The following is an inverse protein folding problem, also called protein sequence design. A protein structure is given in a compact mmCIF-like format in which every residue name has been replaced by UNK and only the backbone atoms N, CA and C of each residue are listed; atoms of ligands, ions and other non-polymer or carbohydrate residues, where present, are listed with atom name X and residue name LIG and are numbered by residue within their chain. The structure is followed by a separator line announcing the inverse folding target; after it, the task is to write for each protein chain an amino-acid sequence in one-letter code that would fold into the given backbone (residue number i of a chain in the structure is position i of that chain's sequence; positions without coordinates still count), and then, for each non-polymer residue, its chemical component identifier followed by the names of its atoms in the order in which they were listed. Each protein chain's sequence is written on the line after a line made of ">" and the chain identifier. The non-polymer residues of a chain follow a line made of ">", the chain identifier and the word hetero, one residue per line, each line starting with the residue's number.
data_IF_280514786290
#
_entry.id   IF_280514786290
#
_cell.length_a   1.000
_cell.length_b   1.000
_cell.length_c   1.000
_cell.angle_alpha   90.00
_cell.angle_beta   90.00
_cell.angle_gamma   90.00
#
_symmetry.space_group_name_H-M   'P 1'
#
loop_
_entity.id
_entity.type
_entity.pdbx_description
1 polymer ?
#
# COMPACT_ATOMS: atom_id res chain seq x y z
N UNK A 1 -6.86 -33.44 21.83
CA UNK A 1 -6.52 -31.54 22.10
C UNK A 1 -7.94 -31.27 21.40
N UNK A 2 -8.30 -30.39 21.89
CA UNK A 2 -9.35 -29.54 21.34
C UNK A 2 -8.83 -28.87 20.47
N UNK A 3 -8.37 -28.40 18.72
CA UNK A 3 -8.02 -27.36 18.51
C UNK A 3 -9.45 -26.31 18.71
N UNK A 4 -8.71 -25.05 18.60
CA UNK A 4 -9.60 -24.26 19.15
C UNK A 4 -10.00 -24.04 17.21
N UNK A 5 -11.44 -24.17 17.68
CA UNK A 5 -12.07 -23.74 15.94
C UNK A 5 -11.72 -22.23 15.59
N UNK A 6 -10.74 -21.81 15.72
CA UNK A 6 -10.48 -20.24 15.10
C UNK A 6 -10.41 -20.45 13.95
N UNK A 7 -11.20 -19.90 12.90
CA UNK A 7 -11.02 -19.25 11.46
C UNK A 7 -9.53 -18.16 11.11
N UNK A 8 -8.12 -18.79 11.51
CA UNK A 8 -7.15 -18.13 11.92
C UNK A 8 -6.76 -18.42 9.86
N UNK A 9 -7.49 -16.64 9.21
CA UNK A 9 -6.64 -16.86 7.83
C UNK A 9 -5.18 -16.74 7.66
N UNK A 10 -4.79 -17.52 7.07
CA UNK A 10 -2.98 -16.81 6.68
C UNK A 10 -2.70 -15.99 5.78
N UNK A 11 -1.96 -15.30 6.03
CA UNK A 11 -1.64 -13.79 5.28
C UNK A 11 -0.08 -14.34 4.90
N UNK A 12 0.16 -14.46 3.25
CA UNK A 12 1.38 -15.05 2.60
C UNK A 12 2.23 -13.88 2.54
N UNK A 13 3.41 -14.31 2.17
CA UNK A 13 3.90 -12.83 1.96
C UNK A 13 4.72 -11.52 2.68
N UNK A 14 4.17 -11.44 3.49
CA UNK A 14 4.01 -10.50 5.05
C UNK A 14 5.62 -9.83 4.76
N UNK A 15 6.47 -10.65 4.71
CA UNK A 15 8.27 -9.66 4.28
C UNK A 15 7.98 -8.92 3.86
N UNK A 16 7.22 -9.22 2.19
CA UNK A 16 7.52 -8.47 1.22
C UNK A 16 6.94 -7.24 1.55
N UNK A 17 5.50 -7.65 2.07
CA UNK A 17 4.45 -5.99 2.44
C UNK A 17 5.11 -5.28 3.35
N UNK A 18 5.51 -5.83 4.07
CA UNK A 18 6.20 -4.72 5.11
C UNK A 18 7.44 -4.08 4.50
N UNK A 19 8.40 -4.98 3.35
CA UNK A 19 9.40 -4.43 3.06
C UNK A 19 9.12 -2.78 1.71
N UNK A 20 7.95 -3.58 1.14
CA UNK A 20 7.05 -2.66 0.25
C UNK A 20 6.99 -1.34 0.89
N UNK A 21 5.73 -1.51 2.19
CA UNK A 21 5.40 -0.60 2.60
C UNK A 21 6.67 0.41 3.27
N UNK A 22 8.21 -0.04 3.83
CA UNK A 22 8.80 1.02 3.81
C UNK A 22 9.34 1.64 2.39
N UNK A 23 9.34 0.83 1.31
CA UNK A 23 9.44 1.82 0.43
C UNK A 23 9.07 2.81 -0.33
N UNK A 24 7.43 2.47 -0.04
CA UNK A 24 6.38 3.75 -0.32
C UNK A 24 6.87 4.58 0.82
N UNK A 25 6.38 4.64 1.85
CA UNK A 25 6.95 5.38 2.86
C UNK A 25 8.34 6.61 2.84
N UNK A 26 9.14 5.99 2.38
CA UNK A 26 10.76 6.56 2.01
C UNK A 26 10.01 7.42 0.48
N UNK A 27 9.68 6.82 -0.62
CA UNK A 27 8.79 7.88 -1.57
C UNK A 27 8.14 8.70 -1.34
N UNK A 28 6.93 8.72 -0.80
CA UNK A 28 6.08 9.41 0.08
C UNK A 28 7.06 10.66 0.89
N UNK A 29 7.35 10.23 1.76
CA UNK A 29 8.79 11.55 2.38
C UNK A 29 9.58 12.48 1.59
N UNK A 30 10.23 11.84 0.55
CA UNK A 30 11.13 12.43 -0.58
C UNK A 30 9.88 13.77 -1.29
N UNK A 31 8.67 13.07 -1.49
CA UNK A 31 7.98 14.05 -2.46
C UNK A 31 6.69 14.74 -1.50
N UNK A 32 7.07 14.99 -0.17
CA UNK A 32 6.52 15.67 0.82
C UNK A 32 4.61 15.06 0.81
N UNK A 33 4.83 13.92 0.36
CA UNK A 33 3.49 13.84 0.19
C UNK A 33 2.77 13.26 1.90
N UNK A 34 1.11 13.85 2.17
CA UNK A 34 0.59 13.22 3.11
C UNK A 34 0.42 11.67 2.93
N UNK A 35 -0.13 10.88 3.82
CA UNK A 35 0.04 9.45 4.02
C UNK A 35 -1.30 9.12 4.61
N UNK A 36 -2.33 8.80 4.62
CA UNK A 36 -2.94 8.09 5.32
C UNK A 36 -2.61 6.37 5.24
N UNK A 37 -1.86 6.05 6.76
CA UNK A 37 -1.12 4.94 6.85
C UNK A 37 -2.06 3.90 6.73
N UNK A 38 -3.36 3.71 7.18
CA UNK A 38 -4.37 2.42 6.84
C UNK A 38 -4.40 2.37 5.88
N UNK A 39 -5.35 3.46 4.96
CA UNK A 39 -5.34 3.14 3.63
C UNK A 39 -3.91 2.65 2.65
N UNK A 40 -3.09 3.23 3.27
CA UNK A 40 -1.81 2.48 2.44
C UNK A 40 -1.31 1.09 2.97
N UNK A 41 -1.74 1.09 3.88
CA UNK A 41 -1.70 -0.38 4.82
C UNK A 41 -2.82 -1.54 3.81
N UNK A 42 -3.55 -1.29 3.66
CA UNK A 42 -5.01 -1.74 2.94
C UNK A 42 -4.40 -1.93 1.69
N UNK A 43 -3.62 -1.32 0.63
CA UNK A 43 -3.73 -1.66 -0.76
C UNK A 43 -2.12 -2.09 -0.68
N UNK A 44 -1.47 -2.06 0.39
CA UNK A 44 0.19 -2.93 0.70
C UNK A 44 -0.12 -4.23 0.38
N UNK A 45 -1.01 -4.21 1.71
CA UNK A 45 -1.47 -6.20 1.55
C UNK A 45 -2.03 -6.54 0.41
N UNK A 46 -2.90 -5.71 0.17
CA UNK A 46 -3.69 -6.47 -1.31
C UNK A 46 -2.63 -6.26 -2.46
N UNK A 47 -1.31 -5.90 -2.49
CA UNK A 47 -0.62 -5.72 -3.87
C UNK A 47 0.42 -7.02 -3.15
N UNK A 48 0.49 -7.42 -1.98
CA UNK A 48 2.11 -8.15 -1.76
C UNK A 48 1.73 -9.51 -1.52
N UNK A 49 0.23 -9.51 -0.60
CA UNK A 49 -0.48 -10.68 0.08
C UNK A 49 -1.63 -11.73 -0.52
N UNK A 50 -1.89 -12.71 -0.37
CA UNK A 50 -2.93 -13.36 -0.92
C UNK A 50 -4.28 -12.44 -0.44
N UNK A 51 -4.72 -11.22 0.17
CA UNK A 51 -5.48 -10.59 0.42
C UNK A 51 -6.24 -9.61 -0.47
N UNK A 52 -7.88 -9.89 -0.50
CA UNK A 52 -8.63 -9.19 -1.14
C UNK A 52 -8.36 -8.09 -0.61
N UNK A 53 -8.78 -6.54 -1.51
CA UNK A 53 -8.50 -5.40 -1.08
C UNK A 53 -9.64 -4.71 -0.36
N UNK A 54 -10.43 -5.36 -0.65
CA UNK A 54 -11.81 -5.52 0.79
C UNK A 54 -11.75 -6.18 1.77
N UNK A 55 -10.79 -7.42 1.37
CA UNK A 55 -10.80 -7.89 3.30
C UNK A 55 -9.49 -7.12 3.78
N UNK A 56 -8.27 -6.66 2.96
CA UNK A 56 -7.44 -5.88 3.78
C UNK A 56 -7.94 -4.20 4.34
N UNK A 57 -9.31 -4.16 3.52
CA UNK A 57 -9.72 -3.07 4.40
C UNK A 57 -10.42 -3.18 5.34
N UNK A 58 -11.17 -4.23 5.19
CA UNK A 58 -11.98 -4.56 6.66
C UNK A 58 -10.85 -4.77 7.93
N UNK A 59 -9.92 -5.55 7.44
CA UNK A 59 -8.83 -5.88 8.63
C UNK A 59 -8.09 -4.44 9.19
N UNK A 60 -8.07 -3.24 8.29
CA UNK A 60 -7.33 -2.46 8.73
C UNK A 60 -8.60 -0.88 8.83
N UNK A 61 -9.78 -1.18 8.68
CA UNK A 61 -11.03 -0.51 9.34
C UNK A 61 -11.06 0.13 8.40
N UNK A 62 -10.79 0.36 7.47
CA UNK A 62 -10.91 1.39 6.06
C UNK A 62 -12.35 1.44 5.32
N UNK A 63 -12.09 2.31 4.52
CA UNK A 63 -13.42 2.40 3.69
C UNK A 63 -12.67 1.77 2.05
N UNK A 64 -13.60 0.87 1.72
CA UNK A 64 -12.85 0.06 0.66
C UNK A 64 -12.73 1.11 -0.52
N UNK A 65 -13.97 1.95 -0.75
CA UNK A 65 -13.74 2.94 -1.86
C UNK A 65 -12.31 4.28 -1.93
N UNK A 66 -12.31 4.01 -0.60
CA UNK A 66 -11.29 5.16 -0.55
C UNK A 66 -9.92 4.39 -0.72
N UNK A 67 -9.86 3.31 -0.47
CA UNK A 67 -8.68 1.82 -0.64
C UNK A 67 -8.37 2.20 -2.17
N UNK A 68 -9.84 2.05 -2.47
CA UNK A 68 -9.55 1.73 -4.30
C UNK A 68 -9.26 3.54 -4.55
N UNK A 69 -9.15 4.64 -4.40
CA UNK A 69 -8.76 5.50 -4.59
C UNK A 69 -7.29 5.80 -4.01
N UNK A 70 -6.82 5.26 -3.24
CA UNK A 70 -5.75 5.69 -2.54
C UNK A 70 -4.92 4.90 -3.60
N UNK A 71 -4.82 3.34 -3.66
CA UNK A 71 -4.54 2.18 -4.45
C UNK A 71 -4.15 2.95 -6.17
N UNK A 72 -5.11 3.76 -6.72
CA UNK A 72 -4.92 4.76 -7.82
C UNK A 72 -4.07 5.57 -7.59
N UNK A 73 -4.04 6.09 -6.52
CA UNK A 73 -2.97 7.28 -6.18
C UNK A 73 -1.69 6.80 -6.40
N UNK A 74 -1.76 5.85 -5.41
CA UNK A 74 -0.01 5.07 -5.25
C UNK A 74 0.59 4.40 -6.64
N UNK A 75 -0.57 4.09 -7.93
CA UNK A 75 0.01 3.76 -8.92
C UNK A 75 0.86 4.54 -9.93
N UNK A 76 0.19 5.78 -9.70
CA UNK A 76 0.47 6.97 -9.89
C UNK A 76 2.10 7.56 -9.54
N UNK A 77 2.56 7.51 -8.28
CA UNK A 77 3.41 7.78 -8.01
C UNK A 77 4.47 6.83 -7.92
N UNK A 78 4.11 5.30 -8.18
CA UNK A 78 5.38 4.32 -8.89
C UNK A 78 5.36 4.36 -10.00
N UNK A 79 4.73 5.35 -11.04
CA UNK A 79 5.46 4.95 -12.62
C UNK A 79 5.02 6.99 -12.80
N UNK A 80 6.06 7.63 -12.80
CA UNK A 80 5.78 8.68 -13.26
C UNK A 80 5.28 8.78 -15.06
N UNK A 81 3.82 9.07 -15.28
CA UNK A 81 3.50 8.80 -16.73
C UNK A 81 3.80 10.00 -17.45
N UNK A 82 4.62 10.96 -17.22
CA UNK A 82 4.86 12.49 -18.30
C UNK A 82 5.83 12.76 -18.29
N UNK A 83 6.54 12.74 -19.38
CA UNK A 83 7.98 13.48 -19.22
C UNK A 83 7.95 14.60 -18.32
N UNK A 84 6.72 15.11 -18.28
CA UNK A 84 6.97 16.57 -17.38
C UNK A 84 7.19 16.18 -15.80
N UNK A 85 6.53 15.44 -15.22
CA UNK A 85 6.39 14.59 -13.99
C UNK A 85 7.72 14.15 -13.71
N UNK A 86 8.42 13.19 -14.29
CA UNK A 86 10.18 12.68 -14.57
C UNK A 86 10.88 13.76 -14.49
N UNK A 87 10.83 14.45 -14.65
CA UNK A 87 11.98 15.77 -15.06
C UNK A 87 11.97 16.73 -13.67
N UNK A 88 10.66 16.69 -13.52
CA UNK A 88 10.43 17.66 -11.88
C UNK A 88 10.85 16.68 -11.18
N UNK A 89 10.37 15.05 -11.11
CA UNK A 89 11.29 14.29 -10.13
C UNK A 89 12.84 14.13 -10.33
N UNK A 90 13.69 14.30 -11.38
CA UNK A 90 14.82 14.62 -11.42
C UNK A 90 15.42 16.16 -11.03
N UNK A 91 15.14 17.04 -10.75
CA UNK A 91 14.81 18.27 -10.41
C UNK A 91 14.91 18.56 -8.67
N UNK A 92 13.82 17.74 -8.16
CA UNK A 92 13.79 17.73 -6.44
C UNK A 92 14.77 16.48 -5.98
N UNK A 93 15.47 15.16 -6.52
CA UNK A 93 16.10 14.74 -5.99
C UNK A 93 17.58 15.23 -6.31
N UNK A 94 17.77 16.43 -6.81
CA UNK A 94 19.15 17.18 -6.86
C UNK A 94 19.73 17.73 -5.60
#
# INVERSE_FOLDING_TARGET
>A
MKENDENIEIVSNMKDAIQYNMDLESKRKKLHLKSDHALCGAVVLNTKTNLSLNRASELLYVDYDDAVKEKANLSKIEKPSTSKAKKFLEIINK
#
